data_IF_645501597317
#
_entry.id   IF_645501597317
#
_cell.length_a   1.000
_cell.length_b   1.000
_cell.length_c   1.000
_cell.angle_alpha   90.00
_cell.angle_beta   90.00
_cell.angle_gamma   90.00
#
_symmetry.space_group_name_H-M   'P 1'
#
loop_
_entity.id
_entity.type
_entity.pdbx_description
1 polymer ?
#
# COMPACT_ATOMS: atom_id res chain seq x y z
N UNK A 1 23.53 4.63 -8.65
CA UNK A 1 22.93 3.30 -7.97
C UNK A 1 22.16 3.32 -6.83
N UNK A 2 22.03 5.16 -6.06
CA UNK A 2 21.07 4.94 -5.36
C UNK A 2 19.63 5.32 -5.78
N UNK A 3 19.80 6.07 -7.14
CA UNK A 3 18.50 6.64 -7.72
C UNK A 3 18.01 5.53 -8.27
N UNK A 4 18.42 4.44 -8.59
CA UNK A 4 17.60 3.50 -9.51
C UNK A 4 17.01 2.16 -8.50
N UNK A 5 17.48 2.47 -7.56
CA UNK A 5 17.29 1.85 -5.92
C UNK A 5 15.76 2.41 -5.53
N UNK A 6 15.71 3.65 -5.66
CA UNK A 6 14.90 4.60 -4.92
C UNK A 6 13.35 4.81 -5.90
N UNK A 7 13.39 4.82 -7.22
CA UNK A 7 12.96 4.83 -8.36
C UNK A 7 12.51 3.01 -8.44
N UNK A 8 12.60 2.40 -8.41
CA UNK A 8 12.28 0.94 -8.29
C UNK A 8 11.20 0.92 -6.83
N UNK A 9 11.76 1.05 -5.76
CA UNK A 9 11.20 1.17 -4.42
C UNK A 9 9.89 1.80 -4.38
N UNK A 10 10.04 3.52 -5.33
CA UNK A 10 8.89 3.97 -5.43
C UNK A 10 8.18 3.11 -6.53
N UNK A 11 7.82 2.43 -7.42
CA UNK A 11 7.44 1.88 -8.22
C UNK A 11 6.55 0.77 -7.55
N UNK A 12 7.06 0.06 -7.24
CA UNK A 12 7.00 -1.10 -6.40
C UNK A 12 5.72 -0.67 -4.82
N UNK A 13 5.81 0.25 -4.48
CA UNK A 13 4.98 0.51 -3.40
C UNK A 13 3.75 1.18 -3.70
N UNK A 14 3.95 2.35 -4.96
CA UNK A 14 2.99 3.21 -4.91
C UNK A 14 2.28 2.78 -6.77
N UNK A 15 2.87 1.98 -7.77
CA UNK A 15 2.61 2.21 -8.86
C UNK A 15 2.14 0.83 -9.21
N UNK A 16 2.67 0.05 -8.42
CA UNK A 16 2.56 -1.96 -9.20
C UNK A 16 1.71 -2.87 -8.54
N UNK A 17 0.67 -2.85 -8.88
CA UNK A 17 -0.71 -4.06 -8.30
C UNK A 17 0.27 -5.33 -7.88
N UNK A 18 -0.63 -5.84 -6.90
CA UNK A 18 0.07 -6.89 -6.49
C UNK A 18 -1.06 -8.30 -6.50
N UNK A 19 -1.06 -9.48 -6.99
CA UNK A 19 -2.19 -10.15 -6.84
C UNK A 19 -2.37 -10.94 -5.70
N UNK A 20 -1.67 -11.05 -4.90
CA UNK A 20 -1.69 -11.26 -3.13
C UNK A 20 -2.43 -10.25 -2.04
N UNK A 21 -2.25 -8.69 -3.11
CA UNK A 21 -3.28 -7.38 -2.24
C UNK A 21 -4.51 -7.41 -2.69
N UNK A 22 -4.83 -7.93 -3.49
CA UNK A 22 -6.07 -8.33 -4.40
C UNK A 22 -5.99 -7.38 -5.92
N UNK A 23 -4.87 -7.13 -6.25
CA UNK A 23 -4.45 -7.05 -7.56
C UNK A 23 -4.25 -4.75 -7.21
N UNK A 24 -3.59 -4.72 -5.62
CA UNK A 24 -3.42 -3.24 -5.60
C UNK A 24 -2.07 -3.06 -5.18
N UNK A 25 -1.33 -1.92 -5.47
CA UNK A 25 -0.11 -1.24 -4.71
C UNK A 25 -0.49 -1.58 -3.31
N UNK A 26 0.45 -1.85 -2.88
CA UNK A 26 0.93 -1.59 -1.70
C UNK A 26 0.75 -0.63 -0.65
N UNK A 27 0.46 0.83 -1.16
CA UNK A 27 0.29 1.59 -0.39
C UNK A 27 -1.34 1.82 -0.41
N UNK A 28 -2.03 1.45 -1.34
CA UNK A 28 -3.29 1.35 -1.27
C UNK A 28 -3.73 0.60 -0.42
N UNK A 29 -3.37 -0.29 -0.46
CA UNK A 29 -3.90 -1.89 0.60
C UNK A 29 -3.38 -1.38 1.99
N UNK A 30 -2.62 -0.70 2.24
CA UNK A 30 -1.86 -0.15 3.81
C UNK A 30 -3.32 0.88 3.83
N UNK A 31 -3.54 1.78 3.15
CA UNK A 31 -4.77 2.53 3.58
C UNK A 31 -5.91 2.28 4.25
N UNK A 32 -6.33 1.25 3.02
CA UNK A 32 -7.44 0.44 3.56
C UNK A 32 -7.51 -0.29 4.84
N UNK A 33 -6.07 -1.24 5.32
CA UNK A 33 -6.12 -1.70 6.71
C UNK A 33 -5.79 -0.58 7.57
N UNK A 34 -5.41 0.76 6.78
CA UNK A 34 -5.44 1.75 8.45
C UNK A 34 -7.04 2.20 9.07
N UNK A 35 -7.64 2.36 7.98
CA UNK A 35 -8.80 2.64 7.86
C UNK A 35 -9.88 1.64 8.53
N UNK A 36 -9.57 -0.15 8.36
CA UNK A 36 -10.07 -1.07 8.93
C UNK A 36 -10.12 -1.19 10.39
N UNK A 37 -8.68 -1.03 10.57
CA UNK A 37 -8.18 -0.77 12.15
C UNK A 37 -8.36 0.43 12.66
N UNK A 38 -8.96 1.12 12.24
CA UNK A 38 -9.33 2.06 12.97
C UNK A 38 -10.19 2.58 13.37
N UNK A 39 -9.77 2.55 15.21
CA UNK A 39 -10.75 2.28 16.14
C UNK A 39 -12.10 3.23 16.16
N UNK A 40 -12.38 4.12 15.31
CA UNK A 40 -13.22 5.05 15.01
C UNK A 40 -14.21 4.28 14.31
N UNK A 41 -14.25 2.82 13.48
CA UNK A 41 -15.27 2.36 13.24
C UNK A 41 -15.55 1.14 13.89
N UNK A 42 -15.23 1.15 15.32
CA UNK A 42 -15.52 -0.22 16.24
C UNK A 42 -16.80 0.74 17.37
N UNK A 43 -17.04 1.76 16.98
CA UNK A 43 -18.24 2.43 18.03
C UNK A 43 -19.50 2.96 17.04
N UNK A 44 -20.13 2.01 15.99
CA UNK A 44 -21.50 1.69 15.52
C UNK A 44 -22.70 0.67 16.49
#
# INVERSE_FOLDING_TARGET
MRDITDLWLQSYNEERPHESLGNLPPSVFRQQCERENSPLQLSA
#
